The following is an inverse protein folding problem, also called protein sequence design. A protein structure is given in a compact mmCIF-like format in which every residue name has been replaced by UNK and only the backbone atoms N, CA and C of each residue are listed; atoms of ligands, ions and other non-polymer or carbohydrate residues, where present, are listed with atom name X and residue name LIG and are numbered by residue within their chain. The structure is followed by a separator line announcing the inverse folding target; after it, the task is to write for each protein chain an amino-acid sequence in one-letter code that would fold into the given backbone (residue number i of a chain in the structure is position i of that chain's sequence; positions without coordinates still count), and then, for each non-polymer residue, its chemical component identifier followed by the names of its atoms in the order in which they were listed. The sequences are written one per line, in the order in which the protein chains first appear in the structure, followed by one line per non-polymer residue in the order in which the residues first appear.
data_IF_057012862138
#
_entry.id   IF_057012862138
#
_cell.length_a   1.000
_cell.length_b   1.000
_cell.length_c   1.000
_cell.angle_alpha   90.00
_cell.angle_beta   90.00
_cell.angle_gamma   90.00
#
_symmetry.space_group_name_H-M   'P 1'
#
loop_
_entity.id
_entity.type
_entity.pdbx_description
1 polymer ?
#
# COMPACT_ATOMS: atom_id res chain seq x y z
N UNK A 1 20.66 -0.27 13.67
CA UNK A 1 19.56 -0.61 13.41
C UNK A 1 18.98 0.68 12.67
N UNK A 2 19.07 0.91 11.20
CA UNK A 2 18.21 1.83 10.53
C UNK A 2 16.50 1.32 10.94
N UNK A 3 15.86 2.43 11.94
CA UNK A 3 14.16 1.98 12.05
C UNK A 3 13.55 2.39 10.96
N UNK A 4 12.75 1.51 9.77
CA UNK A 4 12.22 1.46 8.84
C UNK A 4 10.58 2.73 9.66
N UNK A 5 11.06 4.15 9.78
CA UNK A 5 9.59 4.84 10.00
C UNK A 5 9.09 4.75 8.87
N UNK A 6 7.64 3.76 8.79
CA UNK A 6 6.77 3.80 8.22
C UNK A 6 6.04 5.05 8.44
N UNK A 7 6.38 6.20 8.00
CA UNK A 7 5.35 7.78 8.70
C UNK A 7 4.13 7.26 7.52
N UNK A 8 3.35 7.65 8.03
CA UNK A 8 1.37 7.63 7.66
C UNK A 8 1.84 8.51 6.40
N UNK A 9 1.93 7.71 5.07
CA UNK A 9 2.27 8.62 3.92
C UNK A 9 1.22 9.64 4.23
N UNK A 10 -0.24 9.44 4.37
CA UNK A 10 -1.16 10.13 4.24
C UNK A 10 -2.64 10.21 5.00
N UNK A 11 -2.88 10.91 5.40
CA UNK A 11 -4.86 10.90 6.18
C UNK A 11 -5.43 10.89 5.32
N UNK A 12 -5.39 10.76 4.29
CA UNK A 12 -6.33 11.05 2.90
C UNK A 12 -6.12 9.59 2.38
N UNK A 13 -7.65 8.63 2.06
CA UNK A 13 -6.95 7.55 0.85
C UNK A 13 -6.35 7.66 0.03
N UNK A 14 -6.03 6.75 -0.42
CA UNK A 14 -5.60 6.76 -2.10
C UNK A 14 -6.56 7.11 -3.42
N UNK A 15 -6.50 7.19 -4.72
CA UNK A 15 -6.90 7.16 -5.32
C UNK A 15 -7.85 6.43 -5.85
N UNK A 16 -9.23 5.95 -6.70
CA UNK A 16 -9.62 4.68 -6.65
C UNK A 16 -9.04 4.23 -7.87
N UNK A 17 -8.63 2.87 -7.50
CA UNK A 17 -8.11 2.06 -8.53
C UNK A 17 -6.89 2.27 -8.77
N UNK A 18 -6.14 2.61 -7.35
CA UNK A 18 -5.06 2.90 -7.57
C UNK A 18 -4.00 2.01 -7.00
N UNK A 19 -2.81 1.43 -7.82
CA UNK A 19 -2.04 0.55 -7.37
C UNK A 19 -0.72 0.79 -6.50
N UNK A 20 -0.97 0.53 -5.27
CA UNK A 20 -0.57 0.65 -4.25
C UNK A 20 0.26 -0.32 -3.22
N UNK A 21 1.23 0.23 -2.22
CA UNK A 21 1.73 -0.75 -1.15
C UNK A 21 1.17 -0.40 0.13
N UNK A 22 0.79 -1.31 0.65
CA UNK A 22 -0.57 -0.81 2.18
C UNK A 22 -0.09 -2.36 3.28
N UNK A 23 -0.23 -1.88 4.51
CA UNK A 23 -0.18 -2.13 5.61
C UNK A 23 -0.96 -2.64 6.34
N UNK A 24 -1.41 -4.40 6.33
CA UNK A 24 -2.67 -4.69 7.03
C UNK A 24 -2.01 -5.74 7.42
N UNK A 25 -2.91 -6.45 8.64
CA UNK A 25 -2.37 -7.61 9.57
C UNK A 25 -1.38 -8.25 9.50
N UNK A 26 -0.14 -6.61 10.21
CA UNK A 26 0.95 -7.52 10.42
C UNK A 26 2.28 -7.56 10.03
N UNK A 27 1.76 -7.03 7.78
CA UNK A 27 2.48 -7.18 6.59
C UNK A 27 2.22 -6.33 5.70
N UNK A 28 3.06 -5.96 4.78
CA UNK A 28 3.31 -4.91 3.80
C UNK A 28 2.86 -5.93 2.92
N UNK A 29 1.68 -5.56 1.82
CA UNK A 29 0.93 -5.88 0.57
C UNK A 29 1.02 -4.78 -0.15
N UNK A 30 1.04 -5.54 -1.19
CA UNK A 30 0.88 -4.80 -2.84
C UNK A 30 -0.59 -5.46 -3.67
N UNK A 31 -1.16 -3.94 -3.81
CA UNK A 31 -2.27 -4.21 -4.44
C UNK A 31 -3.18 -3.11 -4.76
N UNK A 32 -4.71 -3.11 -5.26
CA UNK A 32 -5.57 -1.92 -5.51
C UNK A 32 -6.73 -1.53 -4.15
N UNK A 33 -6.41 0.40 -3.93
CA UNK A 33 -7.44 0.30 -3.40
C UNK A 33 -9.41 0.48 -4.69
N UNK A 34 -10.05 -0.38 -4.30
CA UNK A 34 -11.46 -0.51 -4.71
C UNK A 34 -12.43 -0.04 -3.92
N UNK A 35 -13.17 0.92 -4.08
CA UNK A 35 -14.27 1.83 -3.58
C UNK A 35 -15.44 0.44 -3.76
N UNK A 36 -15.71 0.16 -4.95
CA UNK A 36 -16.64 -1.08 -4.92
C UNK A 36 -16.85 -2.17 -4.42
N UNK A 37 -15.56 -2.40 -3.47
CA UNK A 37 -15.40 -3.88 -3.22
C UNK A 37 -14.97 -4.36 -1.94
N UNK A 38 -14.77 -3.01 -0.75
CA UNK A 38 -14.16 -2.94 0.20
C UNK A 38 -13.04 -2.94 0.85
N UNK A 39 -12.68 -1.99 0.00
CA UNK A 39 -11.34 -1.02 0.58
C UNK A 39 -10.13 -1.27 -0.01
N UNK A 40 -9.44 -2.74 0.14
CA UNK A 40 -8.04 -2.48 -0.37
C UNK A 40 -7.52 -4.24 -0.34
N UNK A 41 -7.29 -4.80 -1.99
CA UNK A 41 -7.18 -6.02 -2.20
C UNK A 41 -5.51 -6.27 -2.15
N UNK A 42 -5.72 -7.11 -1.57
CA UNK A 42 -3.85 -8.29 -1.82
C UNK A 42 -3.73 -8.87 -2.93
N UNK A 43 -2.78 -8.69 -3.66
CA UNK A 43 -2.38 -9.56 -4.78
C UNK A 43 -2.01 -10.69 -4.28
N UNK A 44 -0.57 -10.54 -3.11
CA UNK A 44 0.09 -11.75 -2.96
C UNK A 44 -1.04 -12.88 -2.14
N UNK A 45 -2.14 -12.73 -1.50
CA UNK A 45 -2.42 -13.43 -0.56
C UNK A 45 -4.39 -13.79 -1.47
N UNK A 46 -4.50 -12.80 -2.40
CA UNK A 46 -6.17 -12.86 -3.03
C UNK A 46 -6.62 -12.63 -1.97
N UNK A 47 -6.61 -11.55 -1.23
CA UNK A 47 -7.70 -11.32 -0.04
C UNK A 47 -7.86 -9.38 -0.25
N UNK A 48 -9.08 -9.39 0.16
CA UNK A 48 -9.83 -8.16 0.81
C UNK A 48 -9.78 -7.77 2.23
N UNK A 49 -8.99 -6.07 2.89
CA UNK A 49 -9.18 -5.90 3.35
C UNK A 49 -9.96 -4.69 3.63
N UNK A 50 -10.81 -4.63 4.63
CA UNK A 50 -11.32 -3.36 4.76
C UNK A 50 -10.31 -2.16 5.04
N UNK A 51 -11.39 -0.53 5.38
CA UNK A 51 -10.40 0.47 5.61
C UNK A 51 -9.68 0.45 6.53
N UNK A 52 -10.81 -0.35 7.73
CA UNK A 52 -9.75 -0.34 9.16
C UNK A 52 -8.87 -1.09 9.41
N UNK A 53 -8.92 -2.22 8.50
CA UNK A 53 -7.49 -3.03 8.94
C UNK A 53 -6.24 -2.79 8.37
N UNK A 54 -6.19 -1.46 7.26
CA UNK A 54 -5.11 -0.98 6.76
C UNK A 54 -4.95 0.52 7.68
N UNK A 55 -3.76 0.14 8.16
CA UNK A 55 -2.91 1.66 8.68
C UNK A 55 -2.05 2.33 8.54
N UNK A 56 -1.57 1.66 6.88
CA UNK A 56 -0.54 2.69 6.36
C UNK A 56 -0.83 2.07 4.80
N UNK A 57 -0.40 3.07 4.12
CA UNK A 57 -0.34 3.11 2.58
C UNK A 57 0.62 4.18 2.18
N UNK A 58 1.23 3.92 0.68
CA UNK A 58 2.07 4.95 -0.16
C UNK A 58 1.79 4.19 -1.22
N UNK A 59 2.47 5.52 -2.41
CA UNK A 59 2.78 4.50 -3.36
C UNK A 59 3.79 4.15 -3.87
N UNK A 60 3.55 3.07 -4.63
CA UNK A 60 4.81 2.07 -5.09
C UNK A 60 6.21 3.41 -5.68
N UNK A 61 7.33 2.33 -4.82
CA UNK A 61 8.56 2.80 -4.82
C UNK A 61 8.95 2.86 -6.74
N UNK A 62 9.57 4.37 -7.00
CA UNK A 62 10.03 3.87 -8.29
C UNK A 62 11.02 3.26 -7.82
N UNK A 63 11.05 2.52 -9.48
CA UNK A 63 12.58 1.62 -9.52
C UNK A 63 13.92 2.27 -9.08
N UNK A 64 14.53 1.50 -8.92
CA UNK A 64 16.00 2.31 -8.37
C UNK A 64 16.08 2.71 -9.89
N UNK A 65 16.68 4.11 -10.06
CA UNK A 65 17.48 4.89 -11.14
C UNK A 65 18.88 3.78 -11.68
N UNK A 66 18.74 3.43 -13.01
CA UNK A 66 20.54 2.90 -13.19
C UNK A 66 20.94 3.93 -12.81
N UNK A 67 22.36 3.44 -11.97
CA UNK A 67 23.18 4.61 -12.07
C UNK A 67 24.17 4.46 -12.98
N UNK A 68 24.22 5.75 -13.87
CA UNK A 68 25.09 6.00 -14.69
C UNK A 68 24.51 6.27 -16.16
N UNK A 69 24.11 7.78 -16.72
CA UNK A 69 24.86 8.24 -17.90
C UNK A 69 26.29 8.04 -18.01
#
# INVERSE_FOLDING_TARGET
MQGANWVKCSEKNPERVKFILFYAGGETHAGWMLEEGCGFYSIKISKWFDYSDVTYWCDLPLPPTPEGE
#
